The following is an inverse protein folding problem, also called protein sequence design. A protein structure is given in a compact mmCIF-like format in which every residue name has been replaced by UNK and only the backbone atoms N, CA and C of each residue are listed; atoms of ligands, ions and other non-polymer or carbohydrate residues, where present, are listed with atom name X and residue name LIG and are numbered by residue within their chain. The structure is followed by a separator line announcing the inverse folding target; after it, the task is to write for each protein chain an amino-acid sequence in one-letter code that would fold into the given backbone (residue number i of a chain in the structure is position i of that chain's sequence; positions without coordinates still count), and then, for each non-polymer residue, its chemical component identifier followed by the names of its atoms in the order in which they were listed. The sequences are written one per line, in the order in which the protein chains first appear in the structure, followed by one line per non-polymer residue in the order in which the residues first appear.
data_IF_142460248746
#
_entry.id   IF_142460248746
#
_cell.length_a   1.000
_cell.length_b   1.000
_cell.length_c   1.000
_cell.angle_alpha   90.00
_cell.angle_beta   90.00
_cell.angle_gamma   90.00
#
_symmetry.space_group_name_H-M   'P 1'
#
loop_
_entity.id
_entity.type
_entity.pdbx_description
1 polymer ?
#
# COMPACT_ATOMS: atom_id res chain seq x y z
N UNK A 1 17.34 0.51 -0.77
CA UNK A 1 17.75 -0.23 0.21
C UNK A 1 17.03 -0.49 1.29
N UNK A 2 17.41 -1.32 2.47
CA UNK A 2 16.67 -1.84 3.47
C UNK A 2 16.73 -0.32 4.01
N UNK A 3 15.40 -0.15 4.93
CA UNK A 3 14.68 1.32 5.28
C UNK A 3 14.44 1.89 4.70
N UNK A 4 14.46 1.93 2.82
CA UNK A 4 13.79 2.93 2.01
C UNK A 4 11.97 3.06 2.23
N UNK A 5 11.52 4.12 1.59
CA UNK A 5 10.25 4.34 1.17
C UNK A 5 9.75 4.10 -0.63
N UNK A 6 9.02 2.77 -0.62
CA UNK A 6 8.91 2.90 -1.87
C UNK A 6 7.72 3.49 -1.95
N UNK A 7 7.66 4.71 -2.79
CA UNK A 7 6.19 5.37 -3.35
C UNK A 7 5.40 4.40 -4.89
N UNK A 8 3.99 4.24 -5.04
CA UNK A 8 3.82 3.49 -6.30
C UNK A 8 2.26 4.21 -6.23
N UNK A 9 2.02 5.58 -6.52
CA UNK A 9 0.94 6.26 -7.56
C UNK A 9 -0.18 5.71 -7.67
N UNK A 10 -0.12 4.30 -8.69
CA UNK A 10 -0.94 3.58 -9.59
C UNK A 10 -0.80 2.55 -8.74
N UNK A 11 -1.13 2.12 -7.55
CA UNK A 11 -1.28 0.60 -6.81
C UNK A 11 -2.05 -0.24 -7.15
N UNK A 12 -3.00 -0.04 -7.87
CA UNK A 12 -3.60 -1.01 -8.71
C UNK A 12 -4.34 -2.49 -7.46
N UNK A 13 -3.96 -3.33 -8.00
CA UNK A 13 -4.20 -4.72 -6.61
C UNK A 13 -3.58 -4.91 -5.41
N UNK A 14 -2.57 -4.12 -5.92
CA UNK A 14 -1.01 -4.06 -4.44
C UNK A 14 -0.18 -4.88 -4.31
N UNK A 15 0.08 -5.01 -5.40
CA UNK A 15 1.40 -6.32 -5.59
C UNK A 15 2.89 -5.63 -5.01
N UNK A 16 2.92 -4.32 -5.34
CA UNK A 16 3.81 -3.65 -4.91
C UNK A 16 4.41 -3.44 -3.22
N UNK A 17 3.17 -3.72 -2.79
CA UNK A 17 2.80 -3.18 -1.17
C UNK A 17 3.40 -4.60 -1.07
N UNK A 18 2.87 -6.06 -1.29
CA UNK A 18 2.96 -7.55 -1.12
C UNK A 18 4.35 -7.69 -1.01
N UNK A 19 5.28 -7.42 -1.60
CA UNK A 19 6.12 -7.42 -2.59
C UNK A 19 7.50 -6.68 -1.41
N UNK A 20 7.00 -5.43 -0.88
CA UNK A 20 7.53 -4.73 0.53
C UNK A 20 7.26 -5.25 1.67
N UNK A 21 6.35 -5.70 1.96
CA UNK A 21 6.23 -6.86 2.82
C UNK A 21 7.13 -7.85 3.09
N UNK A 22 7.13 -8.75 2.23
CA UNK A 22 8.02 -10.07 1.85
C UNK A 22 9.77 -9.46 2.21
N UNK A 23 9.88 -8.63 1.51
CA UNK A 23 11.26 -8.30 1.60
C UNK A 23 11.62 -7.19 3.05
N UNK A 24 12.03 -8.05 4.06
CA UNK A 24 12.42 -7.65 5.57
C UNK A 24 13.15 -5.84 5.11
N UNK A 25 12.43 -5.07 5.60
CA UNK A 25 13.00 -3.36 5.84
C UNK A 25 12.30 -2.84 4.55
N UNK A 26 11.37 -2.77 3.69
CA UNK A 26 10.62 -2.00 2.76
C UNK A 26 9.66 -1.49 3.41
N UNK A 27 9.64 -0.40 3.60
CA UNK A 27 8.28 0.30 4.00
C UNK A 27 7.48 1.07 2.53
N UNK A 28 6.73 1.10 2.18
CA UNK A 28 5.77 1.70 1.23
C UNK A 28 4.72 2.69 1.73
N UNK A 29 4.64 3.42 0.42
CA UNK A 29 3.36 4.59 0.35
C UNK A 29 2.43 4.15 -1.28
N UNK A 30 1.36 3.37 -1.19
CA UNK A 30 0.37 3.10 -2.33
C UNK A 30 -0.35 4.15 -2.13
N UNK A 31 -0.73 4.92 -3.58
CA UNK A 31 -1.92 5.52 -3.69
C UNK A 31 -2.64 4.75 -5.66
N UNK A 32 -4.20 4.48 -4.64
CA UNK A 32 -5.25 4.20 -5.78
C UNK A 32 -6.79 5.01 -5.38
N UNK A 33 -7.22 5.29 -7.35
CA UNK A 33 -8.22 6.11 -6.98
C UNK A 33 -9.33 5.14 -7.09
N UNK A 34 -9.20 3.51 -7.41
CA UNK A 34 -10.10 3.13 -8.01
C UNK A 34 -11.00 2.45 -6.67
N UNK A 35 -12.38 2.36 -6.22
CA UNK A 35 -12.36 2.13 -4.70
C UNK A 35 -12.16 0.17 -4.20
N UNK A 36 -12.82 -0.18 -5.66
CA UNK A 36 -12.67 -1.71 -5.78
C UNK A 36 -11.20 -2.53 -5.54
N UNK A 37 -9.94 -1.24 -6.05
CA UNK A 37 -9.11 -1.94 -5.94
C UNK A 37 -7.96 -1.76 -4.14
N UNK A 38 -8.48 -0.02 -3.88
CA UNK A 38 -8.13 0.14 -1.98
C UNK A 38 -9.24 -1.52 -1.33
N UNK A 39 -9.91 -1.48 -1.45
CA UNK A 39 -10.81 -2.62 -1.19
C UNK A 39 -9.92 -4.35 -0.73
N UNK A 40 -9.40 -4.46 -1.83
CA UNK A 40 -7.99 -5.41 -2.19
C UNK A 40 -7.33 -5.24 -1.58
N UNK A 41 -6.84 -4.05 -1.62
CA UNK A 41 -5.46 -3.80 -1.26
C UNK A 41 -5.34 -3.76 0.48
N UNK A 42 -6.62 -3.45 1.20
CA UNK A 42 -6.82 -3.39 2.39
C UNK A 42 -6.95 -4.65 3.12
N UNK A 43 -7.74 -5.56 2.21
CA UNK A 43 -8.03 -7.24 2.76
C UNK A 43 -6.68 -7.83 2.54
N UNK A 44 -5.96 -7.86 1.11
CA UNK A 44 -4.63 -8.45 0.96
C UNK A 44 -3.20 -8.27 2.49
N UNK A 45 -4.14 -6.78 2.44
CA UNK A 45 -2.64 -6.56 3.82
C UNK A 45 -2.69 -6.10 5.08
N UNK A 46 -4.66 -6.85 5.26
CA UNK A 46 -4.86 -6.39 6.66
C UNK A 46 -4.81 -4.62 6.61
N UNK A 47 -4.68 -3.82 6.35
CA UNK A 47 -4.82 -2.77 6.50
C UNK A 47 -5.58 -1.70 6.03
N UNK A 48 -5.80 -0.43 7.18
CA UNK A 48 -7.23 0.71 6.25
C UNK A 48 -6.02 1.83 5.57
N UNK A 49 -6.63 2.34 4.63
CA UNK A 49 -6.05 3.84 4.10
C UNK A 49 -6.55 4.66 5.35
N UNK A 50 -5.60 6.01 5.11
CA UNK A 50 -5.61 7.11 5.88
C UNK A 50 -6.38 7.20 4.61
N UNK A 51 -7.78 8.52 5.61
CA UNK A 51 -8.67 9.73 5.14
C UNK A 51 -7.88 10.74 5.35
N UNK A 52 -8.54 12.07 4.83
CA UNK A 52 -7.89 13.67 5.12
C UNK A 52 -8.82 13.70 6.64
N UNK A 53 -9.99 12.98 7.24
CA UNK A 53 -10.80 13.35 8.32
C UNK A 53 -10.35 12.30 9.54
N UNK A 54 -9.28 11.50 9.05
CA UNK A 54 -8.60 10.66 10.29
C UNK A 54 -7.37 11.49 11.44
N UNK A 55 -7.28 12.32 11.05
CA UNK A 55 -6.52 13.42 11.79
C UNK A 55 -7.17 14.55 12.61
#
# INVERSE_FOLDING_TARGET
KPGEIVLDPFAGGGVTGEACSTVKQRRCVLIEKEEEFVEVIERRMGIKRVREDDG
#
